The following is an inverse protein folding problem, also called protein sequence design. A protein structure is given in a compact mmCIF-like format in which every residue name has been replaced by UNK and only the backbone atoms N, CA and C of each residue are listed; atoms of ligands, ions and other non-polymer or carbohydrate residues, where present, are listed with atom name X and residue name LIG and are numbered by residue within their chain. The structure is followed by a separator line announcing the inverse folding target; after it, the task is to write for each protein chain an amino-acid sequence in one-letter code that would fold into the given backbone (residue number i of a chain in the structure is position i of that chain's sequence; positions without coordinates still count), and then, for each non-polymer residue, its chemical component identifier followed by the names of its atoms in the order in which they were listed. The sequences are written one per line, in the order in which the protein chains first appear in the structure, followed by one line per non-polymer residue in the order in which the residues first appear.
data_IF_831517969136
#
_entry.id   IF_831517969136
#
_cell.length_a   1.000
_cell.length_b   1.000
_cell.length_c   1.000
_cell.angle_alpha   90.00
_cell.angle_beta   90.00
_cell.angle_gamma   90.00
#
_symmetry.space_group_name_H-M   'P 1'
#
loop_
_entity.id
_entity.type
_entity.pdbx_description
1 polymer ?
#
# COMPACT_ATOMS: atom_id res chain seq x y z
N UNK A 1 30.55 4.63 17.11
CA UNK A 1 29.76 3.97 18.12
C UNK A 1 28.23 3.81 17.94
N UNK A 2 27.36 2.28 18.62
CA UNK A 2 25.76 2.46 17.84
C UNK A 2 25.03 3.59 18.50
N UNK A 3 25.35 3.83 20.11
CA UNK A 3 24.55 5.14 20.69
C UNK A 3 24.74 6.16 19.75
N UNK A 4 25.54 6.38 19.31
CA UNK A 4 25.41 7.63 18.36
C UNK A 4 24.41 7.64 17.47
N UNK A 5 24.45 6.90 16.40
CA UNK A 5 23.73 6.33 15.49
C UNK A 5 22.29 6.65 15.30
N UNK A 6 21.93 5.99 16.90
CA UNK A 6 20.75 5.75 17.35
C UNK A 6 20.22 7.15 18.05
N UNK A 7 20.63 7.86 18.62
CA UNK A 7 20.60 9.32 19.38
C UNK A 7 20.56 10.65 17.95
N UNK A 8 21.31 9.93 17.40
CA UNK A 8 21.32 10.97 16.19
C UNK A 8 19.96 10.55 15.36
N UNK A 9 19.67 9.65 15.30
CA UNK A 9 18.47 9.24 14.74
C UNK A 9 17.07 9.60 15.16
N UNK A 10 17.00 9.18 16.60
CA UNK A 10 15.79 9.10 17.54
C UNK A 10 15.37 10.67 17.85
N UNK A 11 16.50 11.23 18.36
CA UNK A 11 16.51 13.00 18.40
C UNK A 11 16.42 13.52 17.23
N UNK A 12 16.77 13.07 16.01
CA UNK A 12 16.58 13.99 14.62
C UNK A 12 17.66 14.87 14.77
N UNK A 13 18.91 14.41 14.94
CA UNK A 13 19.88 15.24 15.38
C UNK A 13 20.64 15.51 13.54
N UNK A 14 20.46 14.77 12.38
CA UNK A 14 21.25 14.19 11.36
C UNK A 14 20.22 15.00 10.32
N UNK A 15 18.65 15.57 10.98
CA UNK A 15 17.76 15.71 9.30
C UNK A 15 18.30 16.99 8.50
N UNK A 16 19.16 17.90 9.04
CA UNK A 16 20.22 18.86 8.23
C UNK A 16 21.06 18.51 7.41
N UNK A 17 21.94 17.34 8.04
CA UNK A 17 22.71 17.13 6.98
C UNK A 17 22.27 15.62 6.21
N UNK A 18 21.25 14.86 6.44
CA UNK A 18 20.62 14.29 5.42
C UNK A 18 19.98 15.13 4.34
N UNK A 19 19.30 16.13 4.84
CA UNK A 19 18.57 16.41 3.49
C UNK A 19 19.84 17.42 2.91
N UNK A 20 20.86 17.76 3.20
CA UNK A 20 21.78 18.49 2.39
C UNK A 20 22.21 17.49 1.26
N UNK A 21 22.91 16.48 1.80
CA UNK A 21 23.61 15.22 1.20
C UNK A 21 22.43 14.22 0.04
N UNK A 22 21.03 14.29 0.11
CA UNK A 22 19.81 13.87 -0.22
C UNK A 22 19.59 15.27 -2.05
N UNK A 23 20.38 16.43 -1.59
CA UNK A 23 20.06 17.48 -2.52
C UNK A 23 21.44 17.57 -3.35
N UNK A 24 22.53 17.16 -2.76
CA UNK A 24 23.62 16.99 -3.98
C UNK A 24 22.96 16.01 -4.95
N UNK A 25 22.08 15.09 -4.78
CA UNK A 25 22.29 13.90 -5.38
C UNK A 25 20.63 13.41 -6.18
N UNK A 26 20.08 13.43 -5.61
CA UNK A 26 18.35 13.13 -6.01
C UNK A 26 17.90 14.41 -7.03
N UNK A 27 18.03 15.74 -7.11
CA UNK A 27 17.75 16.42 -7.95
C UNK A 27 18.35 16.21 -9.39
N UNK A 28 19.74 15.55 -9.74
CA UNK A 28 20.20 15.39 -10.66
C UNK A 28 19.39 13.71 -11.17
N UNK A 29 18.98 12.94 -10.65
CA UNK A 29 18.40 12.00 -10.47
C UNK A 29 16.48 11.99 -11.05
N UNK A 30 16.10 13.28 -10.32
CA UNK A 30 14.74 13.47 -11.14
C UNK A 30 14.90 14.13 -12.35
N UNK A 31 15.81 15.20 -12.80
CA UNK A 31 15.97 15.75 -13.65
C UNK A 31 16.52 14.73 -15.00
N UNK A 32 17.01 13.63 -14.61
CA UNK A 32 17.81 12.66 -15.71
C UNK A 32 16.26 11.91 -16.43
N UNK A 33 15.15 12.23 -15.94
CA UNK A 33 14.08 11.38 -16.66
C UNK A 33 12.65 12.43 -16.42
N UNK A 34 11.98 12.18 -17.19
CA UNK A 34 10.50 12.59 -17.95
C UNK A 34 9.38 11.84 -17.22
N UNK A 35 9.60 10.72 -16.43
CA UNK A 35 9.28 9.84 -15.77
C UNK A 35 8.57 10.46 -14.26
N UNK A 36 7.54 10.60 -14.06
CA UNK A 36 7.04 10.89 -12.40
C UNK A 36 7.73 9.98 -11.45
N UNK A 37 8.65 10.05 -10.48
CA UNK A 37 9.41 9.70 -9.54
C UNK A 37 8.78 9.72 -8.46
N UNK A 38 8.04 8.04 -7.66
CA UNK A 38 7.92 7.89 -7.02
C UNK A 38 8.59 6.85 -5.85
N UNK A 39 8.96 7.32 -4.65
CA UNK A 39 9.68 6.87 -3.62
C UNK A 39 8.95 6.09 -2.71
N UNK A 40 9.43 4.60 -2.45
CA UNK A 40 9.37 3.86 -1.14
C UNK A 40 9.92 4.43 0.19
N UNK A 41 8.81 4.92 1.04
CA UNK A 41 9.02 5.63 2.20
C UNK A 41 8.88 4.86 3.17
N UNK A 42 8.47 3.68 3.63
CA UNK A 42 7.86 2.89 4.44
C UNK A 42 8.69 2.61 5.67
N UNK A 43 8.07 2.68 7.32
CA UNK A 43 8.71 1.97 8.35
C UNK A 43 9.12 3.62 8.67
N UNK A 44 10.75 3.29 9.91
CA UNK A 44 10.99 4.38 10.24
C UNK A 44 11.97 5.46 9.45
N UNK A 45 11.32 6.73 8.67
CA UNK A 45 12.04 7.43 7.72
C UNK A 45 12.28 8.57 8.86
N UNK A 46 12.97 9.25 9.07
CA UNK A 46 13.63 10.34 9.26
C UNK A 46 12.86 11.52 8.27
N UNK A 47 12.63 12.70 9.11
CA UNK A 47 11.70 13.86 9.09
C UNK A 47 11.97 14.27 7.24
N UNK A 48 13.23 14.38 7.28
CA UNK A 48 14.26 15.26 6.33
C UNK A 48 13.86 14.49 4.81
N UNK A 49 13.05 13.40 5.00
CA UNK A 49 12.77 12.98 3.60
C UNK A 49 11.14 13.12 3.14
N UNK A 50 10.73 13.63 3.65
CA UNK A 50 8.89 14.41 3.86
C UNK A 50 9.74 15.93 2.81
N UNK A 51 10.71 16.26 3.59
CA UNK A 51 11.19 17.63 2.54
C UNK A 51 11.82 17.51 1.44
N UNK A 52 12.64 16.50 1.22
CA UNK A 52 12.72 16.05 0.23
C UNK A 52 12.06 15.98 -1.20
N UNK A 53 11.46 14.82 -0.67
CA UNK A 53 10.08 14.36 -1.51
C UNK A 53 9.38 15.84 -2.19
N UNK A 54 8.79 16.64 -0.98
CA UNK A 54 8.30 17.68 -1.21
C UNK A 54 8.92 18.82 -2.10
N UNK A 55 9.98 19.22 -2.04
CA UNK A 55 10.52 20.05 -2.41
C UNK A 55 11.53 19.35 -4.29
N UNK A 56 11.38 18.29 -4.22
CA UNK A 56 11.48 17.40 -5.76
C UNK A 56 10.47 17.22 -6.26
N UNK A 57 9.16 16.83 -5.94
CA UNK A 57 7.82 16.15 -5.99
C UNK A 57 7.79 14.78 -6.42
N UNK A 58 8.59 14.39 -5.71
CA UNK A 58 8.84 12.70 -5.71
C UNK A 58 7.31 12.46 -4.73
N UNK A 59 6.69 11.29 -5.30
CA UNK A 59 5.59 10.58 -4.81
C UNK A 59 5.55 10.32 -3.08
N UNK A 60 4.93 10.02 -2.51
CA UNK A 60 5.47 9.17 -0.95
C UNK A 60 4.42 7.97 -1.39
N UNK A 61 4.78 6.70 -0.84
CA UNK A 61 4.43 5.39 -0.86
C UNK A 61 2.80 5.62 0.11
N UNK A 62 1.59 5.10 -0.24
CA UNK A 62 1.11 5.59 1.07
C UNK A 62 0.04 4.18 1.58
N UNK A 63 0.56 3.41 2.74
CA UNK A 63 0.16 2.45 2.89
C UNK A 63 -0.91 2.25 4.13
N UNK A 64 -2.43 1.91 4.38
CA UNK A 64 -3.44 2.51 5.44
C UNK A 64 -2.72 1.45 6.63
N UNK A 65 -2.56 0.20 6.41
CA UNK A 65 -2.18 -1.35 7.22
C UNK A 65 -0.49 -0.62 7.44
N UNK A 66 -0.10 0.30 6.84
CA UNK A 66 1.51 0.46 7.70
C UNK A 66 1.39 1.76 7.37
N UNK A 67 0.77 2.96 8.73
CA UNK A 67 1.16 4.38 8.59
C UNK A 67 2.30 4.40 9.02
N UNK A 68 2.83 5.84 8.81
CA UNK A 68 4.09 6.41 8.97
C UNK A 68 4.22 7.00 10.31
N UNK A 69 3.07 7.04 10.74
CA UNK A 69 3.01 7.69 12.14
C UNK A 69 3.24 6.93 13.00
N UNK A 70 3.49 6.40 13.90
CA UNK A 70 4.05 5.44 14.89
C UNK A 70 2.71 5.51 16.26
N UNK A 71 1.84 6.53 16.13
CA UNK A 71 1.10 7.24 17.45
C UNK A 71 -0.52 6.10 16.68
N UNK A 72 -0.53 5.88 15.22
CA UNK A 72 -1.44 5.50 14.90
C UNK A 72 -1.78 4.12 14.37
N UNK A 73 -2.51 3.58 14.77
CA UNK A 73 -2.71 1.70 14.06
C UNK A 73 -2.96 1.96 12.86
N UNK A 74 -3.77 2.55 12.11
CA UNK A 74 -4.24 2.38 10.74
C UNK A 74 -3.96 4.02 10.44
N UNK A 75 -4.00 3.92 8.83
CA UNK A 75 -3.87 5.49 8.25
C UNK A 75 -5.56 6.13 7.96
N UNK A 76 -5.27 6.99 7.44
CA UNK A 76 -6.53 7.59 7.15
C UNK A 76 -6.71 7.71 5.76
N UNK A 77 -6.78 7.07 5.02
CA UNK A 77 -7.03 7.60 3.36
C UNK A 77 -7.19 9.22 3.29
N UNK A 78 -8.38 9.56 3.37
CA UNK A 78 -8.95 11.02 3.24
C UNK A 78 -7.53 11.93 3.63
N UNK A 79 -6.85 11.38 4.44
CA UNK A 79 -5.51 12.09 4.88
C UNK A 79 -4.06 12.13 4.18
N UNK A 80 -4.20 11.38 3.03
CA UNK A 80 -3.23 10.72 1.84
C UNK A 80 -2.98 12.64 1.45
N UNK A 81 -1.33 12.81 1.00
CA UNK A 81 -0.98 13.57 0.37
C UNK A 81 -1.57 13.60 -1.11
N UNK A 82 -1.88 14.46 -1.77
CA UNK A 82 -2.09 14.72 -3.23
C UNK A 82 -0.65 14.21 -3.97
N UNK A 83 0.54 14.13 -3.41
CA UNK A 83 1.66 13.44 -3.81
C UNK A 83 1.93 12.75 -3.47
N UNK A 84 1.47 11.38 -3.66
CA UNK A 84 1.59 10.16 -2.88
C UNK A 84 0.72 9.05 -4.24
N UNK A 85 1.54 7.87 -4.44
CA UNK A 85 0.68 7.01 -4.55
C UNK A 85 0.55 6.18 -3.44
N UNK A 86 -0.97 5.76 -3.64
CA UNK A 86 -2.33 4.76 -2.37
C UNK A 86 -1.94 3.56 -2.91
N UNK A 87 -1.49 2.43 -2.01
CA UNK A 87 -1.97 1.26 -2.24
C UNK A 87 -1.89 0.41 -1.03
N UNK A 88 -3.10 -0.67 -1.08
CA UNK A 88 -3.29 -1.06 -0.46
C UNK A 88 -2.28 -2.85 -0.01
N UNK A 89 -1.76 -3.44 -0.79
CA UNK A 89 -0.49 -4.16 -0.41
C UNK A 89 0.83 -3.81 -1.45
N UNK A 90 2.34 -4.15 -1.07
CA UNK A 90 2.95 -4.61 -2.11
C UNK A 90 3.24 -5.89 -1.82
N UNK A 91 4.42 -6.21 -2.89
CA UNK A 91 4.89 -7.45 -3.05
C UNK A 91 5.97 -7.88 -1.45
N UNK A 92 6.00 -6.84 -0.93
CA UNK A 92 6.74 -7.34 0.55
C UNK A 92 5.94 -7.86 1.67
N UNK A 93 4.69 -7.75 1.18
CA UNK A 93 3.76 -7.98 2.02
C UNK A 93 2.52 -8.61 2.27
N UNK A 94 1.87 -8.99 2.85
CA UNK A 94 0.64 -9.60 2.62
C UNK A 94 -0.16 -8.30 1.62
N UNK A 95 -0.91 -9.77 1.05
CA UNK A 95 -2.78 -9.48 0.44
C UNK A 95 -2.99 -9.08 1.49
N UNK A 96 -4.20 -8.32 0.77
CA UNK A 96 -5.57 -7.79 1.47
C UNK A 96 -6.01 -9.06 1.73
N UNK A 97 -6.33 -9.90 1.39
CA UNK A 97 -6.60 -11.34 1.91
C UNK A 97 -5.97 -12.14 3.32
N UNK A 98 -4.92 -11.87 3.18
CA UNK A 98 -3.79 -12.91 3.68
C UNK A 98 -3.70 -11.82 5.00
N UNK A 99 -3.91 -10.39 4.74
CA UNK A 99 -3.68 -9.48 6.08
C UNK A 99 -4.81 -9.28 7.36
N UNK A 100 -5.72 -9.90 6.23
CA UNK A 100 -7.50 -9.66 6.97
C UNK A 100 -6.84 -10.78 7.78
N UNK A 101 -6.95 -12.03 7.54
CA UNK A 101 -7.03 -13.49 8.12
C UNK A 101 -5.80 -13.49 8.95
N UNK A 102 -4.81 -13.09 9.07
CA UNK A 102 -3.21 -13.15 9.47
C UNK A 102 -4.08 -12.66 10.81
N UNK A 103 -4.44 -11.50 11.63
CA UNK A 103 -4.62 -11.52 12.63
C UNK A 103 -6.12 -11.21 12.92
N UNK A 104 -7.22 -11.61 13.14
CA UNK A 104 -8.57 -11.67 13.77
C UNK A 104 -8.91 -10.29 15.11
N UNK A 105 -7.80 -10.04 15.72
CA UNK A 105 -8.07 -8.79 16.51
C UNK A 105 -7.89 -7.31 15.68
N UNK A 106 -6.92 -7.77 14.92
CA UNK A 106 -6.37 -6.22 14.21
C UNK A 106 -7.57 -6.37 13.52
N UNK A 107 -7.74 -7.11 12.30
CA UNK A 107 -8.90 -6.71 11.03
C UNK A 107 -10.66 -6.36 12.08
N UNK A 108 -10.98 -7.05 13.51
CA UNK A 108 -11.69 -6.45 14.41
C UNK A 108 -11.62 -4.98 14.19
N UNK A 109 -10.63 -4.23 14.80
CA UNK A 109 -10.63 -3.33 15.25
C UNK A 109 -10.54 -2.41 13.76
N UNK A 110 -9.87 -2.61 12.48
CA UNK A 110 -9.95 -2.21 11.58
C UNK A 110 -11.67 -1.96 10.92
N UNK A 111 -11.92 -3.27 11.20
CA UNK A 111 -13.20 -3.48 10.24
C UNK A 111 -14.86 -2.08 11.67
N UNK A 112 -14.27 -2.11 12.38
CA UNK A 112 -15.01 -1.31 13.75
C UNK A 112 -14.68 0.34 13.28
N UNK A 113 -13.13 0.70 13.73
CA UNK A 113 -12.97 1.92 13.71
C UNK A 113 -12.66 2.44 12.22
N UNK A 114 -12.04 2.04 11.29
CA UNK A 114 -11.60 2.01 9.39
C UNK A 114 -12.83 2.13 8.78
N UNK A 115 -13.76 0.95 8.57
CA UNK A 115 -14.80 0.84 8.18
C UNK A 115 -16.33 1.03 8.68
N UNK A 116 -15.91 1.69 10.13
CA UNK A 116 -17.18 2.27 10.54
C UNK A 116 -18.51 1.06 10.62
N UNK A 117 -17.96 -0.23 10.77
CA UNK A 117 -19.19 -0.99 10.97
C UNK A 117 -19.36 -2.01 12.03
N UNK A 118 -20.84 -1.97 12.45
CA UNK A 118 -20.58 -2.84 13.88
C UNK A 118 -20.91 -4.85 13.97
N UNK A 119 -20.61 -5.34 14.87
CA UNK A 119 -20.94 -6.66 14.74
C UNK A 119 -19.18 -7.36 14.55
N UNK A 120 -19.31 -8.41 14.03
CA UNK A 120 -18.07 -9.67 13.91
C UNK A 120 -17.74 -9.29 12.89
N UNK A 121 -16.32 -8.92 12.75
CA UNK A 121 -15.56 -8.85 11.35
C UNK A 121 -15.88 -10.15 10.69
N UNK A 122 -16.60 -10.51 9.44
CA UNK A 122 -16.44 -11.84 8.91
C UNK A 122 -14.68 -12.47 8.27
N UNK A 123 -15.22 -13.95 8.65
CA UNK A 123 -13.54 -14.54 7.81
C UNK A 123 -14.23 -16.10 7.30
N UNK A 124 -13.35 -16.07 6.57
CA UNK A 124 -12.20 -15.48 6.03
C UNK A 124 -12.86 -13.93 4.98
N UNK A 125 -11.87 -13.47 4.37
CA UNK A 125 -12.36 -11.62 3.85
C UNK A 125 -13.66 -11.88 2.82
N UNK A 126 -14.62 -11.77 3.01
CA UNK A 126 -15.97 -11.75 1.75
C UNK A 126 -15.26 -10.82 0.65
N UNK A 127 -15.74 -11.28 -0.76
CA UNK A 127 -15.61 -10.11 -1.90
C UNK A 127 -16.22 -8.76 -2.03
N UNK A 128 -17.57 -9.00 -1.33
CA UNK A 128 -18.30 -7.48 -0.81
C UNK A 128 -17.23 -6.35 0.27
N UNK A 129 -16.63 -6.97 0.86
CA UNK A 129 -15.83 -6.65 1.59
C UNK A 129 -14.81 -6.01 0.86
N UNK A 130 -13.93 -7.04 0.86
CA UNK A 130 -12.72 -6.52 -0.09
C UNK A 130 -13.26 -5.09 -1.47
N UNK A 131 -14.26 -5.86 -1.75
CA UNK A 131 -14.71 -4.40 -3.02
C UNK A 131 -14.95 -2.77 -1.98
N UNK A 132 -15.37 -3.02 -0.58
CA UNK A 132 -15.38 -1.52 -0.18
C UNK A 132 -14.29 -1.07 0.05
N UNK A 133 -12.99 -1.62 0.42
CA UNK A 133 -12.22 -1.71 1.25
C UNK A 133 -11.06 -0.77 -0.59
N UNK A 134 -11.51 -1.58 -1.49
CA UNK A 134 -11.13 -1.10 -2.96
C UNK A 134 -11.63 0.26 -3.29
N UNK A 135 -12.75 0.51 -3.05
CA UNK A 135 -13.45 1.33 -3.45
C UNK A 135 -13.16 2.54 -2.62
N UNK A 136 -12.36 2.38 -0.74
CA UNK A 136 -12.58 3.93 -0.12
C UNK A 136 -10.83 4.17 -0.67
N UNK A 137 -9.98 3.04 -1.03
CA UNK A 137 -8.70 3.55 -1.37
C UNK A 137 -8.61 4.42 -2.90
N UNK A 138 -9.93 4.06 -3.71
CA UNK A 138 -9.52 4.70 -4.76
C UNK A 138 -10.33 5.78 -4.67
N UNK A 139 -11.11 6.11 -3.65
CA UNK A 139 -11.60 7.67 -3.04
C UNK A 139 -10.55 8.65 -2.33
N UNK A 140 -8.76 7.82 -2.19
CA UNK A 140 -8.15 8.93 -1.68
C UNK A 140 -7.89 9.92 -2.78
N UNK A 141 -7.48 10.86 -1.85
CA UNK A 141 -6.87 12.05 -2.68
C UNK A 141 -5.32 11.82 -3.22
N UNK A 142 -4.84 11.32 -2.60
CA UNK A 142 -3.56 10.25 -3.44
C UNK A 142 -3.72 10.64 -5.11
N UNK A 143 -2.48 10.84 -5.52
CA UNK A 143 -2.47 11.36 -7.62
C UNK A 143 -2.74 10.14 -8.33
N UNK A 144 -2.15 9.23 -7.74
CA UNK A 144 -1.95 7.59 -8.23
C UNK A 144 -2.20 6.52 -6.51
N UNK A 145 -3.43 5.73 -7.35
CA UNK A 145 -3.67 4.36 -6.57
C UNK A 145 -3.59 3.35 -7.55
N UNK A 146 -2.48 2.71 -6.97
CA UNK A 146 -2.16 1.29 -7.78
C UNK A 146 -2.33 0.21 -7.10
N UNK A 147 -3.13 -1.05 -7.28
CA UNK A 147 -3.23 -1.83 -6.73
C UNK A 147 -2.74 -3.46 -7.10
N UNK A 148 -2.36 -4.59 -6.62
CA UNK A 148 -1.94 -5.58 -7.01
C UNK A 148 -3.06 -6.49 -7.54
N UNK A 149 -2.87 -7.46 -8.73
CA UNK A 149 -4.01 -7.78 -9.38
C UNK A 149 -4.45 -8.44 -8.10
N UNK A 150 -3.77 -9.38 -7.00
CA UNK A 150 -3.94 -10.05 -6.02
C UNK A 150 -5.09 -9.69 -5.19
N UNK A 151 -5.42 -7.86 -4.53
CA UNK A 151 -6.10 -7.76 -3.98
C UNK A 151 -7.13 -6.98 -5.00
N UNK A 152 -6.87 -6.77 -5.98
CA UNK A 152 -8.41 -6.26 -7.35
C UNK A 152 -8.87 -7.62 -7.14
N UNK A 153 -8.47 -8.93 -7.48
CA UNK A 153 -8.98 -10.45 -7.84
C UNK A 153 -9.60 -10.28 -6.09
N UNK A 154 -9.29 -9.84 -4.91
CA UNK A 154 -10.25 -10.44 -3.60
C UNK A 154 -11.74 -10.17 -3.59
N UNK A 155 -11.88 -8.92 -4.64
CA UNK A 155 -13.62 -9.08 -4.72
C UNK A 155 -14.22 -10.30 -5.85
N UNK A 156 -13.49 -11.21 -6.46
CA UNK A 156 -14.39 -11.79 -6.99
C UNK A 156 -14.00 -13.21 -6.37
N UNK A 157 -14.88 -13.68 -5.52
CA UNK A 157 -15.26 -15.01 -4.78
C UNK A 157 -14.84 -15.98 -5.93
N UNK A 158 -14.83 -15.78 -7.20
CA UNK A 158 -14.95 -16.56 -8.51
C UNK A 158 -13.31 -16.74 -9.25
N UNK A 159 -12.74 -15.47 -9.16
CA UNK A 159 -11.47 -15.11 -9.69
C UNK A 159 -10.53 -15.53 -8.80
N UNK A 160 -10.51 -15.40 -7.52
CA UNK A 160 -9.48 -14.96 -6.59
C UNK A 160 -8.99 -16.68 -6.31
N UNK A 161 -7.64 -16.87 -6.07
CA UNK A 161 -7.25 -18.25 -5.56
C UNK A 161 -8.08 -18.52 -4.48
N UNK A 162 -8.39 -20.05 -4.55
CA UNK A 162 -8.91 -20.83 -2.92
C UNK A 162 -8.05 -20.32 -1.73
N UNK A 163 -6.69 -20.50 -2.15
CA UNK A 163 -5.82 -20.56 -0.79
C UNK A 163 -5.10 -19.13 -0.94
N UNK A 164 -5.30 -18.07 -0.09
CA UNK A 164 -4.87 -16.87 -0.02
C UNK A 164 -3.04 -16.84 0.54
N UNK A 165 -2.97 -17.64 0.84
CA UNK A 165 -1.20 -17.89 1.02
C UNK A 165 -0.63 -18.46 -0.51
N UNK A 166 -1.40 -18.88 -1.07
CA UNK A 166 -0.67 -18.65 -2.93
C UNK A 166 -0.38 -17.51 -3.43
N UNK A 167 -1.01 -16.46 -3.13
CA UNK A 167 -1.05 -15.07 -3.71
C UNK A 167 0.62 -14.48 -3.48
N UNK A 168 0.96 -14.72 -1.97
CA UNK A 168 1.73 -14.40 -1.74
C UNK A 168 3.17 -14.16 -2.73
N UNK A 169 3.69 -13.43 -2.87
CA UNK A 169 4.83 -12.56 -4.08
C UNK A 169 6.39 -13.00 -2.67
N UNK A 170 6.34 -12.16 -1.84
CA UNK A 170 7.62 -12.51 -1.06
C UNK A 170 7.47 -12.37 0.38
N UNK A 171 8.55 -12.90 0.91
CA UNK A 171 8.36 -13.02 2.51
C UNK A 171 9.79 -12.46 3.08
N UNK A 172 9.71 -11.39 2.69
CA UNK A 172 11.38 -11.07 3.61
C UNK A 172 12.29 -11.03 4.24
N UNK A 173 11.02 -11.42 5.59
CA UNK A 173 11.81 -12.53 6.85
C UNK A 173 12.21 -13.51 6.37
N UNK A 174 11.70 -14.01 5.72
CA UNK A 174 12.29 -15.99 5.03
C UNK A 174 13.40 -16.31 3.91
N UNK A 175 14.98 -15.91 4.30
CA UNK A 175 15.93 -15.31 3.01
C UNK A 175 16.05 -17.02 2.51
N UNK A 176 15.49 -17.92 2.43
CA UNK A 176 14.76 -19.04 1.48
C UNK A 176 13.71 -18.74 0.72
N UNK A 177 12.90 -17.83 0.79
CA UNK A 177 11.92 -17.78 -0.06
C UNK A 177 12.04 -17.33 -1.30
N UNK A 178 11.77 -17.95 -2.19
CA UNK A 178 11.65 -17.45 -3.60
C UNK A 178 10.16 -16.63 -4.55
N UNK A 179 10.49 -15.91 -5.55
CA UNK A 179 9.62 -15.48 -5.74
C UNK A 179 9.14 -15.93 -6.71
N UNK A 180 8.06 -16.94 -6.66
CA UNK A 180 7.28 -18.15 -7.32
C UNK A 180 5.72 -17.82 -8.06
N UNK A 181 5.16 -16.56 -7.60
CA UNK A 181 4.12 -16.46 -8.06
C UNK A 181 3.88 -16.20 -9.75
N UNK A 182 2.77 -16.75 -9.95
CA UNK A 182 2.17 -16.77 -11.09
C UNK A 182 0.47 -16.50 -11.61
N UNK A 183 0.04 -15.95 -12.09
CA UNK A 183 -1.44 -15.74 -12.39
C UNK A 183 -1.56 -16.98 -12.56
N UNK A 184 -2.72 -17.03 -12.06
CA UNK A 184 -3.68 -18.59 -12.44
C UNK A 184 -4.60 -18.63 -13.21
N UNK A 185 -5.03 -17.24 -14.22
CA UNK A 185 -6.26 -16.86 -14.88
C UNK A 185 -5.21 -16.83 -16.31
N UNK A 186 -5.87 -16.96 -17.41
CA UNK A 186 -5.04 -16.44 -18.45
C UNK A 186 -5.77 -14.79 -18.63
N UNK A 187 -5.04 -14.10 -19.35
CA UNK A 187 -5.30 -12.70 -19.80
C UNK A 187 -6.68 -12.92 -20.42
N UNK A 188 -6.90 -13.79 -21.68
CA UNK A 188 -7.96 -13.51 -22.46
C UNK A 188 -8.92 -14.14 -21.45
N UNK A 189 -9.41 -15.10 -20.76
CA UNK A 189 -10.18 -15.49 -19.61
C UNK A 189 -10.49 -14.58 -18.96
N UNK A 190 -9.62 -13.34 -18.22
CA UNK A 190 -9.84 -12.36 -17.38
C UNK A 190 -10.18 -10.85 -18.62
N UNK A 191 -10.13 -11.19 -19.49
CA UNK A 191 -10.52 -10.09 -20.54
C UNK A 191 -11.76 -9.90 -20.79
N UNK A 192 -12.10 -11.42 -21.29
CA UNK A 192 -13.75 -11.96 -21.86
C UNK A 192 -14.31 -11.81 -20.03
N UNK A 193 -13.89 -11.40 -18.71
CA UNK A 193 -15.01 -11.80 -17.80
C UNK A 193 -15.93 -10.31 -17.68
N UNK A 194 -16.55 -10.37 -18.32
CA UNK A 194 -17.05 -8.76 -18.62
C UNK A 194 -17.87 -8.04 -17.43
N UNK A 195 -18.58 -9.34 -16.50
CA UNK A 195 -18.90 -9.13 -15.15
C UNK A 195 -17.95 -8.55 -14.02
N UNK A 196 -16.75 -9.18 -14.15
CA UNK A 196 -15.07 -8.60 -13.05
C UNK A 196 -15.16 -7.21 -13.56
N UNK A 197 -14.91 -7.11 -15.12
CA UNK A 197 -14.52 -6.02 -15.84
C UNK A 197 -15.55 -4.86 -15.44
N UNK A 198 -16.54 -4.83 -15.66
CA UNK A 198 -17.72 -3.80 -15.61
C UNK A 198 -17.45 -3.60 -14.09
N UNK A 199 -17.29 -3.99 -13.30
CA UNK A 199 -17.48 -4.01 -11.49
C UNK A 199 -16.65 -2.80 -11.05
N UNK A 200 -15.16 -3.45 -11.95
CA UNK A 200 -13.83 -2.64 -11.77
C UNK A 200 -14.25 -1.05 -12.64
N UNK A 201 -14.37 -1.15 -13.91
CA UNK A 201 -14.83 -0.33 -14.48
C UNK A 201 -15.36 0.68 -13.73
N UNK A 202 -16.88 0.46 -13.26
CA UNK A 202 -18.00 0.91 -11.95
C UNK A 202 -17.48 1.44 -10.88
N UNK A 203 -16.18 0.84 -10.07
CA UNK A 203 -15.78 1.79 -9.07
C UNK A 203 -14.59 2.51 -9.86
N UNK A 204 -13.84 1.98 -9.90
CA UNK A 204 -13.02 3.41 -10.86
C UNK A 204 -13.84 4.86 -11.22
N UNK A 205 -14.85 4.17 -11.96
CA UNK A 205 -15.44 5.72 -12.59
C UNK A 205 -16.32 6.04 -11.44
N UNK A 206 -16.79 5.71 -10.09
CA UNK A 206 -17.34 6.38 -9.39
C UNK A 206 -16.63 7.35 -8.45
N UNK A 207 -15.35 6.42 -8.66
CA UNK A 207 -13.90 7.35 -8.15
C UNK A 207 -13.53 8.70 -8.12
N UNK A 208 -13.83 8.95 -9.63
CA UNK A 208 -13.52 10.48 -10.41
C UNK A 208 -11.98 10.06 -10.97
N UNK A 209 -11.66 8.75 -11.02
CA UNK A 209 -10.11 8.64 -11.86
C UNK A 209 -10.51 7.84 -13.10
#
# INVERSE_FOLDING_TARGET
CPHRLYNDYFYRRNNQFWYREAMKKLPKLVQATRMLVCAEDLGMVPDCVSWVMKQLRILSLELQSMPKSPTTRFGHLSQNPYCSVCTISSHDMPTLRQWWDEDYERTQDYYNSMLYREGPAPHPLPGWLAEDIIARHLDSPSMLCVLSLQDWLAMSERLRLPDADAERINIPANPKHYWRYRMHLNIEDLMADTKFTDELSTLIRQSGR
#
